data_IF_412588062629
#
_entry.id   IF_412588062629
#
_cell.length_a   1.000
_cell.length_b   1.000
_cell.length_c   1.000
_cell.angle_alpha   90.00
_cell.angle_beta   90.00
_cell.angle_gamma   90.00
#
_symmetry.space_group_name_H-M   'P 1'
#
loop_
_entity.id
_entity.type
_entity.pdbx_description
1 polymer ?
#
# COMPACT_ATOMS: atom_id res chain seq x y z
N UNK A 1 -80.16 -7.03 13.87
CA UNK A 1 -78.46 -5.74 13.04
C UNK A 1 -77.51 -5.92 14.29
N UNK A 2 -76.31 -6.63 14.55
CA UNK A 2 -76.11 -7.16 15.89
C UNK A 2 -73.84 -6.58 15.96
N UNK A 3 -74.21 -5.46 16.47
CA UNK A 3 -72.31 -5.43 16.81
C UNK A 3 -71.74 -6.10 16.32
N UNK A 4 -70.63 -6.17 15.62
CA UNK A 4 -69.69 -6.31 15.25
C UNK A 4 -68.15 -5.36 15.96
N UNK A 5 -67.89 -6.30 17.09
CA UNK A 5 -66.74 -6.24 18.31
C UNK A 5 -65.71 -7.32 18.37
N UNK A 6 -64.74 -7.27 18.04
CA UNK A 6 -63.34 -7.53 18.38
C UNK A 6 -62.22 -7.85 17.30
N UNK A 7 -61.84 -6.81 16.68
CA UNK A 7 -60.32 -6.62 15.81
C UNK A 7 -59.35 -6.24 16.82
N UNK A 8 -58.59 -7.43 17.85
CA UNK A 8 -57.50 -7.10 18.55
C UNK A 8 -56.73 -6.37 18.12
N UNK A 9 -56.29 -5.49 18.04
CA UNK A 9 -54.85 -4.46 17.62
C UNK A 9 -53.70 -5.03 17.87
N UNK A 10 -52.91 -6.40 17.40
CA UNK A 10 -51.18 -6.52 18.05
C UNK A 10 -50.58 -5.33 18.20
N UNK A 11 -49.64 -5.00 19.50
CA UNK A 11 -48.95 -4.07 19.46
C UNK A 11 -47.56 -4.74 17.87
N UNK A 12 -46.72 -2.89 17.75
CA UNK A 12 -46.08 -3.47 16.52
C UNK A 12 -44.59 -4.11 17.65
N UNK A 13 -44.43 -5.42 17.35
CA UNK A 13 -43.23 -5.75 17.57
C UNK A 13 -41.69 -5.18 17.22
N UNK A 14 -41.13 -4.38 18.05
CA UNK A 14 -39.98 -4.07 18.07
C UNK A 14 -38.59 -5.12 17.40
N UNK A 15 -38.47 -4.90 16.41
CA UNK A 15 -37.83 -5.89 15.43
C UNK A 15 -36.61 -5.39 16.34
N UNK A 16 -35.75 -5.88 17.56
CA UNK A 16 -34.29 -5.28 17.58
C UNK A 16 -33.47 -6.06 16.77
N UNK A 17 -33.52 -5.21 15.65
CA UNK A 17 -31.94 -5.43 14.87
C UNK A 17 -30.64 -5.81 15.89
N UNK A 18 -30.48 -6.94 16.35
CA UNK A 18 -28.54 -6.55 16.34
C UNK A 18 -27.84 -6.65 15.76
N UNK A 19 -27.36 -5.41 15.23
CA UNK A 19 -26.17 -5.16 14.25
C UNK A 19 -24.96 -5.92 14.94
N UNK A 20 -24.46 -7.42 14.64
CA UNK A 20 -23.21 -8.15 14.62
C UNK A 20 -22.20 -7.03 14.19
N UNK A 21 -21.68 -6.84 14.73
CA UNK A 21 -20.41 -6.24 14.45
C UNK A 21 -19.51 -6.89 13.97
N UNK A 22 -19.65 -6.52 12.45
CA UNK A 22 -18.80 -7.54 11.32
C UNK A 22 -16.90 -6.90 11.36
N UNK A 23 -16.52 -7.27 12.16
CA UNK A 23 -15.10 -6.90 12.38
C UNK A 23 -14.67 -6.40 11.00
N UNK A 24 -14.46 -5.23 10.38
CA UNK A 24 -14.09 -5.51 9.08
C UNK A 24 -12.65 -5.81 8.73
N UNK A 25 -12.90 -7.04 7.81
CA UNK A 25 -11.73 -7.78 7.27
C UNK A 25 -10.80 -7.23 7.49
N UNK A 26 -10.61 -5.72 6.80
CA UNK A 26 -9.73 -4.47 6.76
C UNK A 26 -8.55 -4.33 7.99
N UNK A 27 -9.47 -4.48 8.81
CA UNK A 27 -8.71 -5.08 10.30
C UNK A 27 -7.68 -5.92 10.52
N UNK A 28 -7.92 -7.19 10.73
CA UNK A 28 -6.87 -7.68 10.85
C UNK A 28 -5.77 -8.12 9.75
N UNK A 29 -6.27 -7.65 8.47
CA UNK A 29 -5.16 -7.71 7.33
C UNK A 29 -4.20 -6.29 7.54
N UNK A 30 -4.52 -4.75 7.89
CA UNK A 30 -3.26 -4.02 8.40
C UNK A 30 -2.89 -4.29 9.25
N UNK A 31 -3.07 -5.01 10.16
CA UNK A 31 -2.62 -5.76 11.22
C UNK A 31 -1.06 -6.64 10.98
N UNK A 32 -1.65 -7.73 10.13
CA UNK A 32 -0.69 -8.39 9.59
C UNK A 32 0.27 -8.01 8.82
N UNK A 33 -0.22 -7.04 8.08
CA UNK A 33 0.71 -6.12 6.98
C UNK A 33 1.70 -5.24 7.98
N UNK A 34 0.74 -4.81 9.37
CA UNK A 34 1.62 -4.28 10.51
C UNK A 34 2.78 -5.28 10.29
N UNK A 35 2.49 -6.14 11.49
CA UNK A 35 3.66 -7.50 11.81
C UNK A 35 4.24 -7.58 10.65
N UNK A 36 4.15 -7.82 9.78
CA UNK A 36 5.36 -8.57 8.68
C UNK A 36 6.11 -7.28 8.22
N UNK A 37 5.88 -6.01 7.91
CA UNK A 37 6.66 -5.06 8.10
C UNK A 37 7.62 -4.82 8.62
N UNK A 38 7.04 -4.99 10.49
CA UNK A 38 8.20 -4.68 11.65
C UNK A 38 9.31 -5.74 11.04
N UNK A 39 8.57 -7.16 10.81
CA UNK A 39 10.12 -8.03 11.00
C UNK A 39 10.60 -8.15 9.82
N UNK A 40 10.52 -7.65 8.96
CA UNK A 40 10.83 -7.18 7.44
C UNK A 40 12.13 -6.44 7.26
N UNK A 41 11.64 -5.44 8.25
CA UNK A 41 12.02 -3.87 8.84
C UNK A 41 13.44 -4.43 10.14
N UNK A 42 13.26 -5.62 10.53
CA UNK A 42 14.13 -5.90 11.27
C UNK A 42 15.41 -6.44 10.81
N UNK A 43 15.07 -6.64 9.18
CA UNK A 43 16.22 -7.93 8.62
C UNK A 43 17.34 -6.92 8.44
N UNK A 44 18.36 -7.62 8.24
CA UNK A 44 19.98 -6.60 7.88
C UNK A 44 19.72 -6.76 6.45
N UNK A 45 20.01 -5.43 5.91
CA UNK A 45 19.77 -5.10 4.28
C UNK A 45 20.72 -5.43 3.74
N UNK A 46 20.57 -5.64 2.46
CA UNK A 46 20.94 -6.39 1.53
C UNK A 46 21.77 -8.41 2.32
N UNK A 47 20.64 -8.94 2.99
CA UNK A 47 20.65 -10.30 3.71
C UNK A 47 20.00 -11.18 2.44
N UNK A 48 20.46 -12.36 2.25
CA UNK A 48 19.28 -13.53 1.54
C UNK A 48 18.07 -13.11 2.13
N UNK A 49 17.81 -13.22 3.10
CA UNK A 49 16.36 -13.04 3.58
C UNK A 49 16.01 -11.91 3.52
N UNK A 50 16.62 -10.84 3.57
CA UNK A 50 15.63 -9.26 3.50
C UNK A 50 15.24 -9.74 1.69
N UNK A 51 16.04 -9.83 0.64
CA UNK A 51 15.82 -10.12 -0.36
C UNK A 51 14.99 -11.11 -0.68
N UNK A 52 14.77 -12.14 -0.08
CA UNK A 52 13.43 -13.43 -0.18
C UNK A 52 12.02 -12.72 0.19
N UNK A 53 12.51 -12.11 1.24
CA UNK A 53 10.92 -10.97 1.62
C UNK A 53 10.80 -10.15 0.76
N UNK A 54 11.38 -9.30 0.31
CA UNK A 54 10.98 -8.00 -0.59
C UNK A 54 10.42 -8.38 -2.12
N UNK A 55 11.60 -9.42 -2.67
CA UNK A 55 11.09 -10.00 -4.39
C UNK A 55 10.38 -10.95 -3.62
N UNK A 56 9.11 -12.08 -2.92
CA UNK A 56 8.43 -12.69 -2.29
C UNK A 56 7.60 -11.87 -2.49
N UNK A 57 7.70 -11.07 -1.66
CA UNK A 57 6.16 -10.11 -1.88
C UNK A 57 6.01 -9.28 -3.04
N UNK A 58 6.96 -8.77 -3.63
CA UNK A 58 6.90 -8.65 -5.26
C UNK A 58 6.28 -9.54 -6.19
N UNK A 59 6.79 -10.84 -6.20
CA UNK A 59 6.21 -11.71 -6.63
C UNK A 59 4.91 -12.54 -6.68
N UNK A 60 4.49 -12.43 -5.31
CA UNK A 60 3.31 -12.75 -4.85
C UNK A 60 2.25 -11.46 -5.49
N UNK A 61 2.39 -10.01 -5.16
CA UNK A 61 1.63 -9.13 -6.10
C UNK A 61 1.54 -9.18 -7.61
N UNK A 62 2.80 -9.54 -8.28
CA UNK A 62 2.62 -10.07 -9.59
C UNK A 62 1.63 -10.90 -10.19
N UNK A 63 1.99 -12.47 -9.32
CA UNK A 63 1.25 -13.32 -9.73
C UNK A 63 -0.59 -13.08 -8.96
N UNK A 64 -0.71 -12.44 -8.33
CA UNK A 64 -2.32 -11.98 -7.79
C UNK A 64 -2.87 -11.11 -8.79
N UNK A 65 -1.81 -10.27 -10.01
CA UNK A 65 -2.08 -9.61 -10.73
C UNK A 65 -2.20 -10.45 -12.07
N UNK A 66 -1.59 -11.59 -12.68
CA UNK A 66 -1.38 -12.12 -13.71
C UNK A 66 -2.95 -13.02 -13.60
N UNK A 67 -2.84 -13.89 -12.26
CA UNK A 67 -3.52 -15.07 -12.31
C UNK A 67 -5.09 -14.13 -11.56
N UNK A 68 -5.44 -13.35 -11.18
CA UNK A 68 -6.47 -12.79 -10.45
C UNK A 68 -6.65 -11.07 -10.86
N UNK A 69 -6.39 -11.02 -12.45
CA UNK A 69 -6.28 -9.91 -12.64
C UNK A 69 -7.15 -8.63 -11.70
N UNK A 70 -7.16 -7.91 -11.61
CA UNK A 70 -8.13 -6.62 -11.19
C UNK A 70 -9.01 -6.39 -12.33
N UNK A 71 -10.14 -5.39 -12.15
CA UNK A 71 -11.46 -5.15 -13.02
C UNK A 71 -10.34 -4.11 -13.76
N UNK A 72 -10.38 -4.46 -15.10
CA UNK A 72 -9.44 -3.40 -15.96
C UNK A 72 -10.11 -1.68 -15.95
N UNK A 73 -9.62 -0.85 -15.35
CA UNK A 73 -9.58 0.67 -15.89
C UNK A 73 -9.39 0.73 -16.87
N UNK A 74 -10.01 1.26 -18.15
CA UNK A 74 -10.08 1.31 -19.88
C UNK A 74 -8.99 2.14 -19.47
N UNK A 75 -7.52 2.00 -20.39
CA UNK A 75 -6.77 2.83 -20.24
C UNK A 75 -7.02 4.06 -20.89
N UNK A 76 -6.67 5.02 -20.39
CA UNK A 76 -6.99 6.75 -20.66
C UNK A 76 -6.22 6.76 -22.06
N UNK A 77 -7.22 7.24 -23.22
CA UNK A 77 -7.06 7.17 -24.45
C UNK A 77 -5.69 7.73 -25.04
N UNK A 78 -5.19 8.86 -24.16
CA UNK A 78 -4.05 9.61 -23.96
C UNK A 78 -3.30 9.65 -22.96
N UNK A 79 -2.05 9.68 -22.87
CA UNK A 79 -0.92 10.23 -21.73
C UNK A 79 -0.95 11.70 -22.18
N UNK A 80 -1.39 12.53 -20.77
CA UNK A 80 -1.16 13.81 -20.95
C UNK A 80 0.16 14.17 -21.23
N UNK A 81 0.32 14.85 -22.08
CA UNK A 81 2.46 15.03 -22.73
C UNK A 81 2.58 16.44 -21.37
N UNK A 82 2.14 16.63 -20.47
CA UNK A 82 2.34 17.74 -19.36
C UNK A 82 2.45 16.49 -17.92
N UNK A 83 1.61 15.69 -17.97
CA UNK A 83 2.26 14.86 -16.99
C UNK A 83 3.04 13.81 -17.43
N UNK A 84 3.77 13.36 -18.67
CA UNK A 84 4.96 12.76 -19.20
C UNK A 84 5.60 13.76 -18.49
N UNK A 85 5.94 15.13 -19.55
CA UNK A 85 7.06 16.07 -19.71
C UNK A 85 7.59 16.71 -17.85
N UNK A 86 6.51 16.44 -16.88
CA UNK A 86 6.72 16.42 -15.97
C UNK A 86 7.23 15.60 -14.73
N UNK A 87 6.84 14.01 -15.21
CA UNK A 87 7.99 13.11 -14.79
C UNK A 87 8.91 12.89 -15.28
N UNK A 88 9.13 12.76 -17.00
CA UNK A 88 10.63 13.46 -17.22
C UNK A 88 11.32 14.28 -16.56
N UNK A 89 10.84 15.34 -16.65
CA UNK A 89 11.81 15.92 -15.92
C UNK A 89 12.38 15.77 -14.83
N UNK A 90 11.18 15.98 -13.57
CA UNK A 90 11.73 15.45 -12.32
C UNK A 90 12.49 14.14 -11.94
N UNK A 91 12.45 12.67 -12.95
CA UNK A 91 12.99 11.90 -13.27
C UNK A 91 14.57 12.41 -13.54
N UNK A 92 14.77 12.58 -14.66
CA UNK A 92 15.80 13.17 -15.33
C UNK A 92 17.13 14.39 -14.36
N UNK A 93 16.28 15.46 -14.09
CA UNK A 93 17.13 16.07 -12.72
C UNK A 93 17.42 15.06 -11.93
N UNK A 94 16.39 14.26 -11.18
CA UNK A 94 17.19 13.13 -10.06
C UNK A 94 18.07 12.58 -10.29
N UNK A 95 18.09 12.05 -11.40
CA UNK A 95 19.39 11.06 -12.27
C UNK A 95 20.91 11.87 -12.41
N UNK A 96 20.05 12.88 -12.96
CA UNK A 96 21.41 13.63 -13.14
C UNK A 96 22.36 14.16 -12.23
N UNK A 97 21.61 14.47 -11.53
CA UNK A 97 21.84 14.89 -10.32
C UNK A 97 22.55 13.80 -9.46
N UNK A 98 22.14 12.37 -9.10
CA UNK A 98 22.27 11.12 -8.29
C UNK A 98 23.92 10.72 -9.23
N UNK A 99 24.17 10.39 -10.45
CA UNK A 99 25.16 10.42 -11.67
C UNK A 99 26.42 11.13 -11.20
N UNK A 100 25.98 12.84 -11.15
CA UNK A 100 26.68 13.67 -11.22
C UNK A 100 27.34 13.72 -9.42
N UNK A 101 26.93 13.53 -8.62
CA UNK A 101 27.62 13.27 -7.22
C UNK A 101 27.95 11.87 -6.71
N UNK A 102 27.56 10.92 -7.74
CA UNK A 102 28.28 9.95 -7.64
C UNK A 102 29.98 9.50 -8.46
N UNK A 103 30.04 10.50 -9.21
CA UNK A 103 30.67 10.81 -10.20
C UNK A 103 31.80 11.53 -9.75
N UNK A 104 31.65 12.22 -8.55
CA UNK A 104 32.45 13.43 -7.56
C UNK A 104 32.57 12.28 -6.04
N UNK A 105 32.63 11.36 -6.09
CA UNK A 105 33.18 10.21 -5.23
C UNK A 105 31.92 9.99 -4.13
N UNK A 106 30.58 10.38 -4.24
CA UNK A 106 29.89 10.32 -3.53
C UNK A 106 29.74 10.56 -1.65
N UNK A 107 29.99 11.88 -1.30
CA UNK A 107 30.46 12.58 0.31
C UNK A 107 29.19 13.59 0.62
N UNK A 108 29.32 13.55 1.67
CA UNK A 108 28.01 14.75 1.94
C UNK A 108 28.19 15.76 1.64
N UNK A 109 29.44 16.54 1.14
CA UNK A 109 29.25 17.58 -0.16
C UNK A 109 29.20 17.32 -1.54
N UNK A 110 28.69 15.96 -1.86
CA UNK A 110 28.25 15.90 -3.17
C UNK A 110 27.39 14.61 -2.68
N UNK A 111 26.22 14.63 -1.69
CA UNK A 111 25.59 13.97 -1.37
C UNK A 111 24.38 13.15 -2.43
N UNK A 112 24.92 11.89 -2.75
CA UNK A 112 23.73 11.31 -3.36
C UNK A 112 22.41 10.99 -2.77
N UNK A 113 21.37 10.30 -2.85
CA UNK A 113 19.99 9.70 -2.53
C UNK A 113 20.53 9.17 -1.25
N UNK A 114 21.36 7.65 -2.10
CA UNK A 114 21.37 6.87 -0.83
C UNK A 114 22.20 6.76 0.28
N UNK A 115 23.59 8.33 0.36
CA UNK A 115 24.10 9.06 1.33
C UNK A 115 22.43 9.39 2.34
N UNK A 116 22.05 10.40 1.66
CA UNK A 116 20.70 11.25 2.59
C UNK A 116 19.98 9.88 3.02
N UNK A 117 19.35 8.72 2.22
CA UNK A 117 18.81 7.93 3.19
C UNK A 117 19.38 6.91 3.99
N UNK A 118 20.51 6.96 3.83
CA UNK A 118 21.52 5.83 4.95
C UNK A 118 21.13 5.94 6.49
N UNK A 119 21.36 7.39 7.06
CA UNK A 119 20.47 7.28 8.71
C UNK A 119 19.08 7.15 8.79
N UNK A 120 18.43 7.46 7.63
CA UNK A 120 17.05 7.10 7.88
C UNK A 120 16.84 5.74 7.83
N UNK A 121 17.72 4.81 7.02
CA UNK A 121 17.08 3.37 6.74
C UNK A 121 17.81 2.52 8.00
N UNK A 122 18.98 3.22 8.79
CA UNK A 122 19.84 2.64 9.46
C UNK A 122 18.89 2.29 10.95
N UNK A 123 17.51 2.58 11.08
CA UNK A 123 16.47 2.45 12.06
C UNK A 123 15.52 1.38 11.47
N UNK A 124 15.42 0.70 12.39
CA UNK A 124 14.76 -0.47 12.32
C UNK A 124 12.88 0.05 11.26
N UNK A 125 12.65 1.06 12.74
CA UNK A 125 11.55 1.31 12.50
C UNK A 125 10.84 2.67 10.78
N UNK A 126 11.69 2.90 10.18
CA UNK A 126 11.64 3.51 9.16
C UNK A 126 11.27 2.45 8.25
N UNK A 127 12.58 1.40 8.04
CA UNK A 127 12.12 0.81 7.46
C UNK A 127 10.95 -0.35 7.36
N UNK A 128 10.56 -0.72 8.69
CA UNK A 128 9.08 -1.09 8.70
C UNK A 128 8.10 -0.25 8.35
N UNK A 129 8.00 1.05 8.11
CA UNK A 129 6.97 1.79 7.90
C UNK A 129 7.51 2.27 5.68
N UNK A 130 8.69 1.85 5.52
CA UNK A 130 8.61 2.44 4.34
C UNK A 130 8.49 0.56 3.24
N UNK A 131 8.18 -0.38 4.12
CA UNK A 131 7.96 -1.76 3.53
C UNK A 131 6.65 -1.69 3.72
N UNK A 132 6.12 -0.96 5.00
CA UNK A 132 4.17 -0.89 4.98
C UNK A 132 3.57 -0.17 3.29
N UNK A 133 4.49 1.28 3.49
CA UNK A 133 4.01 2.09 2.69
C UNK A 133 3.90 1.70 1.35
N UNK A 134 5.66 1.05 0.94
CA UNK A 134 5.16 0.04 -0.29
C UNK A 134 4.35 -0.89 -0.42
N UNK A 135 3.79 -2.18 0.45
CA UNK A 135 2.74 -2.96 0.43
C UNK A 135 1.35 -1.76 0.14
N UNK A 136 1.17 -1.09 0.89
CA UNK A 136 -0.17 -0.14 0.86
C UNK A 136 -0.08 0.38 -0.86
N UNK A 137 0.53 0.73 -1.45
CA UNK A 137 0.59 1.36 -2.21
C UNK A 137 0.41 0.26 -4.01
N UNK A 138 1.11 -0.93 -3.08
CA UNK A 138 0.93 -1.86 -4.12
C UNK A 138 -0.19 -2.76 -4.53
N UNK A 139 -1.20 -2.63 -2.86
CA UNK A 139 -2.42 -3.02 -2.83
C UNK A 139 -3.46 -1.93 -3.22
N UNK A 140 -2.95 -0.78 -3.49
CA UNK A 140 -3.76 0.17 -4.27
C UNK A 140 -3.74 0.21 -5.43
N UNK A 141 -2.97 0.09 -5.91
CA UNK A 141 -2.51 -0.42 -7.06
C UNK A 141 -2.90 -1.37 -8.43
N UNK A 142 -3.30 -2.63 -7.27
CA UNK A 142 -3.76 -3.59 -7.35
C UNK A 142 -5.48 -3.50 -7.44
N UNK A 143 -5.98 -2.59 -6.81
CA UNK A 143 -7.42 -2.48 -6.47
C UNK A 143 -7.80 -1.28 -7.52
N UNK A 144 -7.03 -0.68 -8.56
CA UNK A 144 -6.99 0.44 -9.67
C UNK A 144 -7.15 -0.39 -10.56
#
# INVERSE_FOLDING_TARGET
MTHDTTRAERPPTAVVVTSTSTLSWRWPLIAVTLVYSFIVGGLRTFTPASNVAIFGTGAIFLAIALFRPPKRVPPPRSLERRGIMAWTIMLGVFSVQEIANDLLGSSYAHPTLSILMTPILDHQLFRAVAVFVWIAVGVELLRR
#
